data_IF_005460207578
#
_entry.id   IF_005460207578
#
_cell.length_a   1.000
_cell.length_b   1.000
_cell.length_c   1.000
_cell.angle_alpha   90.00
_cell.angle_beta   90.00
_cell.angle_gamma   90.00
#
_symmetry.space_group_name_H-M   'P 1'
#
loop_
_entity.id
_entity.type
_entity.pdbx_description
1 polymer ?
#
# COMPACT_ATOMS: atom_id res chain seq x y z
N UNK A 1 25.86 9.47 26.51
CA UNK A 1 24.53 10.25 26.20
C UNK A 1 23.94 10.50 24.47
N UNK A 2 24.82 10.62 23.57
CA UNK A 2 24.17 11.04 21.92
C UNK A 2 23.95 9.75 21.11
N UNK A 3 24.54 8.53 21.70
CA UNK A 3 24.56 7.16 20.99
C UNK A 3 23.10 6.53 21.59
N UNK A 4 22.77 7.13 22.49
CA UNK A 4 21.61 6.63 23.20
C UNK A 4 20.27 7.32 22.69
N UNK A 5 20.42 8.36 22.68
CA UNK A 5 19.29 9.61 21.75
C UNK A 5 19.64 9.49 20.63
N UNK A 6 20.33 8.98 19.56
CA UNK A 6 20.05 8.78 18.23
C UNK A 6 19.40 7.08 18.57
N UNK A 7 19.38 6.21 18.95
CA UNK A 7 18.71 5.06 19.33
C UNK A 7 17.48 5.46 19.99
N UNK A 8 17.05 6.21 20.34
CA UNK A 8 15.72 6.88 20.32
C UNK A 8 15.31 7.36 19.41
N UNK A 9 15.63 8.38 18.86
CA UNK A 9 15.00 9.10 17.48
C UNK A 9 15.15 8.28 16.39
N UNK A 10 15.71 7.09 16.36
CA UNK A 10 15.79 5.80 15.54
C UNK A 10 14.31 5.20 15.72
N UNK A 11 14.54 4.68 16.66
CA UNK A 11 13.04 4.17 17.12
C UNK A 11 11.49 4.76 17.77
N UNK A 12 11.70 5.77 17.38
CA UNK A 12 10.23 6.87 17.29
C UNK A 12 10.17 7.08 16.01
N UNK A 13 10.94 7.15 14.77
CA UNK A 13 10.50 7.14 13.39
C UNK A 13 10.74 5.91 13.08
N UNK A 14 11.37 4.98 13.20
CA UNK A 14 10.75 3.92 12.44
C UNK A 14 9.25 3.30 13.06
N UNK A 15 9.64 3.80 14.37
CA UNK A 15 7.83 3.27 14.87
C UNK A 15 6.72 4.02 14.11
N UNK A 16 6.85 5.24 13.93
CA UNK A 16 5.79 6.13 13.20
C UNK A 16 6.01 4.98 12.19
N UNK A 17 7.06 5.26 11.45
CA UNK A 17 6.92 5.14 9.68
C UNK A 17 5.93 3.47 9.65
N UNK A 18 6.77 2.69 10.58
CA UNK A 18 6.22 1.60 10.38
C UNK A 18 4.28 1.21 10.91
N UNK A 19 3.65 2.24 11.32
CA UNK A 19 2.59 2.60 11.83
C UNK A 19 1.96 2.95 10.49
N UNK A 20 2.48 4.48 9.67
CA UNK A 20 1.83 4.75 8.97
C UNK A 20 1.74 4.20 7.90
N UNK A 21 2.82 3.40 7.43
CA UNK A 21 2.91 2.24 6.47
C UNK A 21 1.87 0.99 6.47
N UNK A 22 1.46 0.45 7.54
CA UNK A 22 0.50 -0.46 8.00
C UNK A 22 -0.88 0.51 7.63
N UNK A 23 -0.90 1.33 8.69
CA UNK A 23 -1.77 2.10 8.28
C UNK A 23 -2.75 2.14 6.67
N UNK A 24 -1.69 2.35 5.64
CA UNK A 24 -1.74 2.70 4.52
C UNK A 24 -2.34 1.38 3.65
N UNK A 25 -1.34 0.63 3.82
CA UNK A 25 -1.80 -0.48 3.45
C UNK A 25 -3.27 -1.07 3.71
N UNK A 26 -3.62 -0.79 5.17
CA UNK A 26 -4.83 -1.20 5.50
C UNK A 26 -6.16 -0.37 4.89
N UNK A 27 -5.66 1.02 4.83
CA UNK A 27 -6.45 1.64 3.93
C UNK A 27 -6.76 1.89 2.81
N UNK A 28 -6.06 1.74 2.01
CA UNK A 28 -5.91 2.09 0.53
C UNK A 28 -5.82 0.54 -0.67
N UNK A 29 -5.18 -0.68 0.31
CA UNK A 29 -4.95 -2.11 -0.01
C UNK A 29 -5.68 -2.66 -0.28
N UNK A 30 -6.69 -2.84 1.07
CA UNK A 30 -7.67 -3.75 1.24
C UNK A 30 -9.16 -3.81 0.66
N UNK A 31 -9.79 -2.44 1.19
CA UNK A 31 -10.95 -1.88 0.44
C UNK A 31 -10.89 -2.15 -1.34
N UNK A 32 -9.52 -2.43 -2.16
CA UNK A 32 -9.29 -2.59 -3.02
C UNK A 32 -10.06 -4.20 -3.52
N UNK A 33 -9.88 -5.00 -2.52
CA UNK A 33 -10.08 -6.56 -2.68
C UNK A 33 -11.62 -6.59 -2.30
N UNK A 34 -12.45 -5.89 -1.22
CA UNK A 34 -13.37 -5.74 -1.33
C UNK A 34 -14.35 -5.00 -2.29
N UNK A 35 -13.82 -4.42 -3.42
CA UNK A 35 -14.30 -3.71 -4.50
C UNK A 35 -14.67 -4.73 -5.32
N UNK A 36 -13.65 -5.25 -5.66
CA UNK A 36 -13.19 -6.57 -6.33
C UNK A 36 -14.19 -7.57 -6.22
N UNK A 37 -14.42 -8.13 -4.84
CA UNK A 37 -15.63 -8.97 -4.35
C UNK A 37 -17.42 -8.47 -4.96
N UNK A 38 -17.41 -7.31 -4.49
CA UNK A 38 -18.89 -6.64 -4.60
C UNK A 38 -18.65 -6.27 -5.93
N UNK A 39 -18.25 -6.45 -7.17
CA UNK A 39 -17.96 -5.97 -8.18
C UNK A 39 -18.29 -4.74 -8.53
N UNK A 40 -17.77 -3.62 -7.61
CA UNK A 40 -18.21 -2.35 -7.61
C UNK A 40 -17.59 -2.07 -9.30
N UNK A 41 -18.75 -1.07 -9.66
CA UNK A 41 -19.05 -0.18 -11.34
C UNK A 41 -17.71 0.18 -11.80
N UNK A 42 -16.31 0.84 -10.60
CA UNK A 42 -15.21 1.21 -10.87
C UNK A 42 -14.42 0.94 -9.66
N UNK A 43 -13.20 0.28 -9.76
CA UNK A 43 -12.26 0.05 -8.84
C UNK A 43 -10.52 1.14 -9.18
N UNK A 44 -10.21 1.43 -8.47
CA UNK A 44 -8.82 2.27 -8.22
C UNK A 44 -7.89 1.03 -7.49
N UNK A 45 -6.90 1.14 -8.16
CA UNK A 45 -5.86 -0.02 -8.22
C UNK A 45 -4.88 0.84 -7.93
N UNK A 46 -4.26 0.56 -6.24
CA UNK A 46 -2.70 1.45 -6.44
C UNK A 46 -1.73 0.67 -6.43
N UNK A 47 -1.92 0.21 -7.63
CA UNK A 47 -0.68 -1.49 -7.82
C UNK A 47 0.87 -0.52 -7.07
N UNK A 48 1.21 0.50 -6.86
CA UNK A 48 2.76 1.02 -6.19
C UNK A 48 2.55 0.67 -4.89
N UNK A 49 1.44 1.07 -4.08
CA UNK A 49 1.32 0.65 -2.72
C UNK A 49 1.31 -0.62 -2.03
N UNK A 50 1.73 -1.79 -3.70
CA UNK A 50 2.04 -3.24 -2.86
C UNK A 50 3.50 -3.15 -2.74
N UNK A 51 4.37 -2.35 -3.00
CA UNK A 51 5.62 -2.51 -2.74
C UNK A 51 5.99 -1.95 -1.23
N UNK A 52 4.71 -1.44 -0.36
CA UNK A 52 4.88 -0.79 0.45
C UNK A 52 4.69 -2.61 1.60
N UNK A 53 4.59 -3.67 0.99
CA UNK A 53 4.34 -4.71 2.25
C UNK A 53 5.98 -4.88 2.57
N UNK A 54 6.66 -4.82 1.52
CA UNK A 54 7.96 -4.83 2.95
C UNK A 54 8.12 -3.80 3.89
N UNK A 55 7.46 -2.98 4.27
CA UNK A 55 7.87 -1.95 5.02
C UNK A 55 7.60 -2.37 6.28
N UNK A 56 6.17 -3.09 6.75
CA UNK A 56 6.25 -3.32 8.43
C UNK A 56 7.48 -4.50 8.57
N UNK A 57 7.97 -5.56 8.10
CA UNK A 57 9.16 -6.33 8.65
C UNK A 57 10.15 -5.67 9.01
N UNK A 58 10.46 -4.55 7.90
CA UNK A 58 11.78 -3.83 8.03
C UNK A 58 11.40 -3.19 8.76
N UNK A 59 10.37 -2.50 9.29
CA UNK A 59 10.02 -1.40 10.61
C UNK A 59 10.26 -2.15 11.64
N UNK A 60 9.97 -3.04 12.21
CA UNK A 60 9.76 -4.04 12.81
C UNK A 60 11.33 -4.52 13.39
N UNK A 61 11.81 -4.84 12.45
CA UNK A 61 13.35 -5.19 12.60
C UNK A 61 13.98 -4.16 13.06
N UNK A 62 13.84 -2.41 12.54
CA UNK A 62 14.68 -1.58 12.97
C UNK A 62 13.88 -1.14 14.38
N UNK A 63 12.64 -1.77 14.56
CA UNK A 63 12.34 -1.16 15.94
C UNK A 63 12.90 -2.26 17.24
N UNK A 64 13.15 -3.23 16.87
CA UNK A 64 13.50 -4.44 17.93
C UNK A 64 14.96 -3.72 17.91
N UNK A 65 15.96 -3.52 17.12
CA UNK A 65 17.69 -3.47 16.74
C UNK A 65 17.31 -1.84 18.09
N UNK A 66 16.43 -0.91 17.51
CA UNK A 66 16.74 0.47 18.20
C UNK A 66 16.34 0.48 19.52
N UNK A 67 15.39 -0.45 19.88
CA UNK A 67 15.05 -0.61 21.11
C UNK A 67 16.32 -0.71 22.22
N UNK A 68 16.24 -2.37 21.48
CA UNK A 68 17.70 -2.79 22.48
C UNK A 68 19.26 -1.68 22.13
N UNK A 69 19.46 -1.02 21.31
CA UNK A 69 20.18 0.03 21.68
C UNK A 69 19.99 1.18 22.63
N UNK A 70 18.87 1.59 22.70
CA UNK A 70 17.73 2.62 23.94
C UNK A 70 18.59 1.90 24.65
N UNK A 71 17.94 1.14 25.40
CA UNK A 71 17.70 -0.21 26.83
C UNK A 71 19.31 -0.16 26.81
N UNK A 72 20.03 -0.68 26.37
CA UNK A 72 21.60 -1.02 27.03
C UNK A 72 22.38 -0.22 26.60
N UNK A 73 22.21 1.03 25.51
CA UNK A 73 23.34 1.82 25.22
C UNK A 73 24.42 1.28 24.50
N UNK A 74 24.60 -0.10 23.66
CA UNK A 74 25.54 -0.13 22.53
C UNK A 74 25.23 -0.87 21.96
N UNK A 75 26.01 -0.97 20.80
CA UNK A 75 25.63 -1.41 19.58
C UNK A 75 24.64 -2.89 19.37
N UNK A 76 24.07 -2.99 18.60
CA UNK A 76 23.21 -3.85 18.66
C UNK A 76 24.43 -4.75 17.43
N UNK A 77 24.87 -6.05 17.95
CA UNK A 77 26.20 -6.79 17.36
C UNK A 77 25.29 -8.33 18.20
N UNK A 78 24.68 -8.85 17.62
CA UNK A 78 23.95 -10.67 17.84
C UNK A 78 25.31 -11.27 17.67
N UNK A 79 25.14 -12.48 18.60
CA UNK A 79 25.94 -13.27 18.08
C UNK A 79 25.24 -13.85 16.93
N UNK A 80 26.24 -14.53 15.80
CA UNK A 80 25.92 -15.46 14.38
C UNK A 80 25.10 -16.31 14.34
N UNK A 81 24.62 -17.18 15.87
CA UNK A 81 23.85 -18.01 15.90
C UNK A 81 22.46 -17.45 16.65
N UNK A 82 22.38 -16.02 17.50
CA UNK A 82 21.43 -15.86 18.70
C UNK A 82 20.29 -15.65 17.72
N UNK A 83 19.00 -15.88 18.83
CA UNK A 83 17.71 -15.98 17.77
C UNK A 83 17.32 -14.28 17.73
N UNK A 84 17.81 -13.48 17.96
CA UNK A 84 18.15 -12.30 17.75
C UNK A 84 18.58 -12.09 16.09
N UNK A 85 19.83 -12.61 15.87
CA UNK A 85 20.41 -12.55 14.56
C UNK A 85 19.38 -13.73 13.58
N UNK A 86 18.92 -14.30 13.95
CA UNK A 86 17.82 -15.17 13.38
C UNK A 86 16.11 -14.43 12.81
N UNK A 87 16.08 -13.68 13.97
CA UNK A 87 15.05 -12.71 13.63
C UNK A 87 15.35 -11.71 13.16
N UNK A 88 16.13 -11.08 12.77
CA UNK A 88 16.63 -9.99 11.84
C UNK A 88 16.87 -10.27 10.74
N UNK A 89 17.83 -11.52 10.16
CA UNK A 89 18.11 -11.91 9.13
C UNK A 89 16.46 -12.58 8.35
N UNK A 90 15.44 -13.33 8.94
CA UNK A 90 14.49 -12.98 9.11
C UNK A 90 13.61 -11.98 8.60
N UNK A 91 14.00 -10.91 8.89
CA UNK A 91 12.73 -10.12 9.19
C UNK A 91 13.11 -9.32 7.45
N UNK A 92 14.55 -9.16 7.13
CA UNK A 92 14.91 -8.79 6.03
C UNK A 92 15.22 -9.55 5.03
N UNK A 93 14.80 -11.06 5.08
CA UNK A 93 14.57 -11.95 3.72
C UNK A 93 12.78 -12.10 4.10
N UNK A 94 12.08 -11.83 4.44
CA UNK A 94 10.77 -11.32 4.35
C UNK A 94 10.69 -10.22 3.51
N UNK A 95 10.85 -9.20 4.09
CA UNK A 95 11.25 -8.09 2.87
C UNK A 95 11.47 -7.64 1.75
N UNK A 96 12.82 -8.60 1.19
CA UNK A 96 13.35 -8.57 0.36
C UNK A 96 11.68 -9.59 -0.79
N UNK A 97 11.82 -10.74 -0.05
CA UNK A 97 10.41 -11.74 -0.40
C UNK A 97 9.49 -10.88 -0.82
N UNK A 98 8.64 -10.03 0.30
CA UNK A 98 7.50 -9.45 0.07
C UNK A 98 7.46 -8.55 -1.28
N UNK A 99 8.90 -7.60 -1.27
CA UNK A 99 8.92 -7.14 -2.73
C UNK A 99 9.04 -7.33 -4.47
N UNK A 100 10.29 -8.52 -3.92
CA UNK A 100 10.57 -9.13 -5.46
C UNK A 100 9.61 -10.54 -5.56
N UNK A 101 8.89 -10.90 -4.83
CA UNK A 101 8.12 -12.10 -5.34
C UNK A 101 6.36 -11.59 -4.91
N UNK A 102 5.78 -11.61 -3.85
CA UNK A 102 4.76 -10.92 -3.28
C UNK A 102 4.26 -9.89 -3.93
N UNK A 103 5.16 -8.52 -4.11
CA UNK A 103 4.07 -7.69 -4.63
C UNK A 103 3.84 -7.61 -6.11
N UNK A 104 5.24 -8.59 -7.02
CA UNK A 104 4.18 -8.66 -8.38
C UNK A 104 3.43 -9.45 -8.29
N UNK A 105 3.77 -10.73 -8.04
CA UNK A 105 2.61 -11.91 -7.81
C UNK A 105 1.08 -11.20 -7.86
N UNK A 106 1.09 -10.53 -6.37
CA UNK A 106 -0.41 -9.32 -5.70
C UNK A 106 -0.68 -8.37 -7.33
N UNK A 107 0.31 -8.01 -7.73
CA UNK A 107 -0.01 -7.22 -9.00
C UNK A 107 -0.94 -7.92 -9.84
N UNK A 108 -0.10 -8.94 -10.34
CA UNK A 108 -0.43 -9.93 -11.48
C UNK A 108 -1.34 -10.68 -11.46
N UNK A 109 -1.90 -10.95 -10.59
CA UNK A 109 -3.19 -11.56 -9.53
C UNK A 109 -4.47 -10.82 -9.79
N UNK A 110 -4.08 -9.63 -9.51
CA UNK A 110 -5.06 -8.66 -9.33
C UNK A 110 -5.64 -8.07 -10.71
N UNK A 111 -4.55 -8.17 -11.47
CA UNK A 111 -4.94 -7.86 -13.01
C UNK A 111 -5.28 -8.81 -14.13
N UNK A 112 -5.39 -10.11 -13.26
CA UNK A 112 -5.28 -11.21 -14.19
C UNK A 112 -7.16 -11.34 -13.74
N UNK A 113 -7.51 -11.01 -12.78
CA UNK A 113 -8.78 -11.27 -11.88
C UNK A 113 -9.67 -9.94 -12.07
N UNK A 114 -9.19 -9.05 -12.56
CA UNK A 114 -10.22 -7.88 -13.03
C UNK A 114 -10.44 -8.06 -14.77
N UNK A 115 -9.72 -8.85 -15.16
CA UNK A 115 -9.47 -8.96 -16.96
C UNK A 115 -10.66 -10.24 -16.95
N UNK A 116 -10.64 -11.01 -16.12
CA UNK A 116 -11.46 -12.64 -16.16
C UNK A 116 -12.95 -12.36 -15.59
N UNK A 117 -12.85 -10.68 -14.89
CA UNK A 117 -14.51 -10.61 -14.54
C UNK A 117 -14.52 -8.92 -15.24
N UNK A 118 -14.33 -8.99 -16.74
CA UNK A 118 -14.44 -8.56 -17.95
C UNK A 118 -14.43 -7.35 -17.31
N UNK A 119 -13.43 -6.39 -16.48
CA UNK A 119 -12.96 -4.65 -16.35
C UNK A 119 -12.11 -4.54 -17.56
N UNK A 120 -12.48 -3.32 -17.83
CA UNK A 120 -11.51 -2.67 -18.83
C UNK A 120 -10.86 -1.16 -17.98
N UNK A 121 -9.39 -0.98 -18.23
CA UNK A 121 -8.65 -0.14 -17.95
C UNK A 121 -9.02 1.16 -18.38
N UNK A 122 -9.17 2.50 -17.60
CA UNK A 122 -9.92 3.73 -18.16
C UNK A 122 -8.84 4.65 -17.41
N UNK A 123 -7.83 4.99 -18.69
CA UNK A 123 -7.04 6.25 -18.39
C UNK A 123 -7.59 7.32 -18.05
N UNK A 124 -8.65 7.85 -18.34
CA UNK A 124 -9.57 9.28 -18.64
C UNK A 124 -10.18 9.12 -17.03
N UNK A 125 -9.55 8.29 -16.14
CA UNK A 125 -10.77 8.67 -14.61
C UNK A 125 -9.22 9.00 -13.60
N UNK A 126 -8.16 9.09 -14.65
CA UNK A 126 -6.63 9.42 -13.49
C UNK A 126 -7.09 10.80 -13.14
N UNK A 127 -6.54 11.12 -12.07
CA UNK A 127 -6.65 12.44 -11.79
C UNK A 127 -4.97 13.08 -12.45
N UNK A 128 -4.82 13.60 -13.34
CA UNK A 128 -3.39 14.56 -13.82
C UNK A 128 -2.39 13.68 -13.22
N UNK A 129 -1.96 12.55 -14.44
CA UNK A 129 -0.59 11.91 -14.62
C UNK A 129 -0.09 11.29 -13.79
N UNK A 130 -0.86 10.91 -12.59
CA UNK A 130 -0.19 9.89 -11.66
C UNK A 130 -0.42 8.26 -12.13
N UNK A 131 0.87 8.35 -11.83
CA UNK A 131 1.56 7.08 -12.49
C UNK A 131 1.17 5.45 -10.93
N UNK A 132 0.86 6.11 -9.97
CA UNK A 132 0.83 5.27 -9.21
C UNK A 132 -0.53 4.43 -8.73
N UNK A 133 -1.56 5.35 -9.65
CA UNK A 133 -3.05 4.79 -9.65
C UNK A 133 -3.46 3.94 -10.73
N UNK A 134 -4.29 3.03 -11.34
CA UNK A 134 -4.81 2.87 -12.43
C UNK A 134 -6.36 2.50 -11.82
N UNK A 135 -6.97 2.57 -13.00
CA UNK A 135 -8.88 2.90 -12.82
C UNK A 135 -9.01 1.58 -13.53
N UNK A 136 -10.39 0.86 -12.68
CA UNK A 136 -10.60 -0.46 -13.80
C UNK A 136 -11.95 -0.24 -13.61
N UNK A 137 -12.75 0.13 -14.86
CA UNK A 137 -14.20 -0.26 -14.64
C UNK A 137 -14.93 -1.20 -15.24
N UNK A 138 -15.92 -1.28 -15.22
CA UNK A 138 -16.96 -2.75 -15.57
C UNK A 138 -17.54 -2.54 -16.84
N UNK A 139 -17.91 -1.69 -17.15
CA UNK A 139 -18.28 -1.21 -18.58
C UNK A 139 -17.87 0.11 -19.19
N UNK A 140 -17.65 0.01 -20.86
CA UNK A 140 -16.61 1.19 -21.36
C UNK A 140 -17.17 2.52 -21.41
N UNK A 141 -19.06 2.75 -20.64
CA UNK A 141 -19.43 3.44 -20.62
C UNK A 141 -19.39 4.65 -18.88
N UNK A 142 -18.53 3.55 -18.47
CA UNK A 142 -18.27 4.21 -17.06
C UNK A 142 -16.91 4.83 -17.22
N UNK A 143 -16.11 4.60 -18.59
CA UNK A 143 -14.93 5.74 -18.73
C UNK A 143 -15.16 7.09 -19.31
N UNK A 144 -14.65 7.73 -18.67
CA UNK A 144 -15.27 9.29 -18.97
C UNK A 144 -13.92 10.78 -18.23
N UNK A 145 -13.74 11.01 -18.41
CA UNK A 145 -13.28 12.46 -18.25
C UNK A 145 -14.10 12.98 -17.17
N UNK A 146 -13.75 13.29 -15.67
CA UNK A 146 -14.25 13.75 -14.36
C UNK A 146 -14.51 15.35 -14.53
N UNK A 147 -15.30 15.64 -14.74
CA UNK A 147 -15.73 17.17 -14.92
C UNK A 147 -15.39 17.53 -13.15
N UNK A 148 -15.62 17.14 -12.06
CA UNK A 148 -15.95 17.39 -10.73
C UNK A 148 -15.80 15.80 -9.73
N UNK A 149 -15.37 16.25 -8.35
CA UNK A 149 -15.30 14.91 -7.90
C UNK A 149 -16.46 14.97 -6.49
N UNK A 150 -17.03 14.66 -6.00
CA UNK A 150 -17.82 13.98 -4.67
C UNK A 150 -16.84 14.29 -3.27
N UNK A 151 -17.28 14.73 -2.13
CA UNK A 151 -16.71 14.89 -1.13
C UNK A 151 -16.02 13.31 -0.92
N UNK A 152 -16.06 12.13 -1.04
CA UNK A 152 -15.80 10.70 -1.53
C UNK A 152 -14.92 10.58 -2.48
N UNK A 153 -14.47 11.49 -3.15
CA UNK A 153 -13.55 12.13 -4.15
C UNK A 153 -14.08 11.04 -5.56
N UNK A 154 -15.45 10.85 -5.49
CA UNK A 154 -15.58 10.07 -6.60
C UNK A 154 -15.42 10.57 -7.91
N UNK A 155 -15.31 10.49 -9.04
CA UNK A 155 -15.30 11.20 -10.40
C UNK A 155 -16.98 11.14 -10.64
N UNK A 156 -17.44 12.30 -10.86
CA UNK A 156 -18.64 12.72 -11.40
C UNK A 156 -18.45 13.92 -13.37
N UNK A 157 -19.67 13.05 -13.63
CA UNK A 157 -19.94 14.28 -14.97
C UNK A 157 -21.27 14.95 -14.96
N UNK A 158 -21.04 15.79 -15.84
CA UNK A 158 -22.18 16.83 -16.04
C UNK A 158 -22.82 15.88 -17.61
N UNK A 159 -24.03 15.29 -17.31
CA UNK A 159 -24.61 14.37 -18.85
C UNK A 159 -26.21 15.42 -19.19
N UNK A 160 -26.54 16.35 -19.83
CA UNK A 160 -27.33 16.87 -19.64
C UNK A 160 -28.29 17.30 -18.47
N UNK A 161 -27.25 18.39 -18.37
CA UNK A 161 -27.57 19.58 -16.83
C UNK A 161 -27.82 18.30 -15.67
N UNK A 162 -27.97 16.80 -15.36
CA UNK A 162 -27.75 15.68 -14.41
C UNK A 162 -26.33 15.59 -14.26
N UNK A 163 -26.10 15.72 -12.69
CA UNK A 163 -24.47 15.28 -12.52
C UNK A 163 -24.67 14.10 -12.55
N UNK A 164 -24.19 12.85 -13.42
CA UNK A 164 -23.57 11.10 -12.74
C UNK A 164 -22.40 11.37 -12.23
N UNK A 165 -22.65 10.50 -10.83
CA UNK A 165 -20.61 10.16 -10.25
C UNK A 165 -21.09 8.59 -10.39
N UNK A 166 -19.89 7.94 -10.59
CA UNK A 166 -19.81 6.92 -10.28
C UNK A 166 -19.40 6.29 -8.66
N UNK A 167 -20.02 5.51 -8.24
CA UNK A 167 -19.98 4.81 -6.84
C UNK A 167 -19.12 3.83 -7.03
N UNK A 168 -17.80 3.83 -6.02
CA UNK A 168 -16.94 3.03 -5.87
C UNK A 168 -16.96 1.86 -4.76
N UNK A 169 -18.31 2.32 -3.93
CA UNK A 169 -18.15 1.63 -2.56
C UNK A 169 -19.45 0.47 -3.18
N UNK A 170 -20.29 0.37 -4.33
CA UNK A 170 -21.32 -0.38 -4.27
C UNK A 170 -21.06 -1.68 -5.15
#
# INVERSE_FOLDING_TARGET
>A
MKFRLFAALTLLTCSAVGMFSTYWLIAHVLPVYGQIWRQASAIEVPYMALGLLMAPPVMLACVVVSAFATCTGKKFAPRARSGFAIFETGMMKASVYALVVIAPLAAIATTLTLNALDYTTCPQLRKSGSAWQTYWVSHPGFCFVPDSYTENKWPCKKVEGKKLCLNMDE
#
